data_IF_906801679774
#
_entry.id   IF_906801679774
#
_cell.length_a   1.000
_cell.length_b   1.000
_cell.length_c   1.000
_cell.angle_alpha   90.00
_cell.angle_beta   90.00
_cell.angle_gamma   90.00
#
_symmetry.space_group_name_H-M   'P 1'
#
loop_
_entity.id
_entity.type
_entity.pdbx_description
1 polymer ?
#
# COMPACT_ATOMS: atom_id res chain seq x y z
N UNK A 1 -15.19 8.76 -16.92
CA UNK A 1 -14.48 7.99 -16.56
C UNK A 1 -13.19 9.01 -15.78
N UNK A 2 -12.72 8.31 -15.09
CA UNK A 2 -11.57 8.92 -14.43
C UNK A 2 -11.27 7.71 -13.33
N UNK A 3 -10.55 6.40 -13.93
CA UNK A 3 -10.01 6.07 -13.23
C UNK A 3 -8.69 6.45 -12.77
N UNK A 4 -8.78 6.97 -11.31
CA UNK A 4 -7.43 7.76 -10.71
C UNK A 4 -6.36 7.11 -11.49
N UNK A 5 -5.16 7.42 -11.39
CA UNK A 5 -3.65 7.00 -11.88
C UNK A 5 -3.53 5.22 -11.40
N UNK A 6 -3.73 4.59 -12.35
CA UNK A 6 -3.87 3.11 -11.98
C UNK A 6 -2.55 2.54 -10.95
N UNK A 7 -1.70 2.99 -10.80
CA UNK A 7 -0.64 2.95 -9.92
C UNK A 7 -0.87 2.87 -8.34
N UNK A 8 -1.70 3.37 -8.54
CA UNK A 8 -1.97 3.90 -6.76
C UNK A 8 -3.83 3.30 -6.43
N UNK A 9 -4.15 2.70 -7.55
CA UNK A 9 -5.90 1.70 -7.20
C UNK A 9 -5.65 0.89 -6.27
N UNK A 10 -6.81 1.23 -4.80
CA UNK A 10 -6.89 -0.45 -4.61
C UNK A 10 -7.49 -1.45 -5.04
N UNK A 11 -7.15 -3.07 -4.55
CA UNK A 11 -8.25 -4.41 -5.22
C UNK A 11 -9.10 -4.20 -5.63
N UNK A 12 -9.74 -3.35 -4.34
CA UNK A 12 -11.33 -3.45 -4.55
C UNK A 12 -11.79 -2.07 -5.92
N UNK A 13 -11.51 -1.06 -5.98
CA UNK A 13 -11.36 -0.10 -7.22
C UNK A 13 -11.31 -0.93 -8.37
N UNK A 14 -9.41 -1.95 -8.37
CA UNK A 14 -9.51 -1.89 -9.51
C UNK A 14 -10.33 -3.03 -10.27
N UNK A 15 -11.40 -3.95 -9.09
CA UNK A 15 -12.34 -4.46 -9.39
C UNK A 15 -14.06 -3.92 -9.34
N UNK A 16 -13.81 -2.49 -9.59
CA UNK A 16 -15.14 -1.62 -10.17
C UNK A 16 -16.09 -1.59 -9.07
N UNK A 17 -15.65 -2.12 -7.13
CA UNK A 17 -16.71 -1.78 -6.04
C UNK A 17 -16.01 -0.20 -5.94
N UNK A 18 -17.04 0.01 -5.14
CA UNK A 18 -17.09 1.76 -4.27
C UNK A 18 -15.71 2.00 -3.50
N UNK A 19 -15.95 3.21 -3.35
CA UNK A 19 -14.73 3.58 -2.54
C UNK A 19 -15.19 3.81 -1.33
N UNK A 20 -13.74 3.73 -0.55
CA UNK A 20 -14.02 3.41 1.14
C UNK A 20 -13.08 4.18 1.48
N UNK A 21 -12.45 4.44 2.39
CA UNK A 21 -11.42 4.57 3.53
C UNK A 21 -10.18 3.86 3.46
N UNK A 22 -10.57 2.72 3.23
CA UNK A 22 -9.45 1.41 3.07
C UNK A 22 -9.02 1.67 2.01
N UNK A 23 -9.49 2.38 0.66
CA UNK A 23 -9.01 2.60 -0.47
C UNK A 23 -7.75 3.76 -0.55
N UNK A 24 -7.99 4.52 0.59
CA UNK A 24 -6.86 5.49 0.98
C UNK A 24 -5.97 5.37 1.64
N UNK A 25 -5.96 3.82 2.41
CA UNK A 25 -5.20 3.61 3.16
C UNK A 25 -4.37 2.63 2.31
N UNK A 26 -4.72 2.06 1.38
CA UNK A 26 -3.94 1.78 0.59
C UNK A 26 -3.08 2.51 -0.57
N UNK A 27 -3.83 3.38 -0.74
CA UNK A 27 -3.48 4.52 -1.65
C UNK A 27 -2.03 5.34 -1.07
N UNK A 28 -2.21 5.31 -0.01
CA UNK A 28 -1.12 5.75 0.96
C UNK A 28 0.12 4.66 1.22
N UNK A 29 -0.43 3.48 1.61
CA UNK A 29 0.88 2.21 1.62
C UNK A 29 1.65 2.29 0.17
N UNK A 30 0.84 2.60 -1.13
CA UNK A 30 1.85 2.66 -2.54
C UNK A 30 2.56 3.32 -2.21
N UNK A 31 2.29 4.70 -1.83
CA UNK A 31 3.12 5.93 -1.61
C UNK A 31 4.25 5.77 -0.67
N UNK A 32 4.12 5.28 0.62
CA UNK A 32 4.93 4.84 1.28
C UNK A 32 6.15 3.42 0.75
N UNK A 33 5.36 3.16 0.01
CA UNK A 33 6.36 2.09 -1.08
C UNK A 33 7.46 2.64 -1.53
N UNK A 34 6.70 3.53 -2.54
CA UNK A 34 7.22 4.28 -3.31
C UNK A 34 8.70 5.58 -2.59
N UNK A 35 8.03 6.10 -1.28
CA UNK A 35 9.30 6.69 -0.75
C UNK A 35 10.29 6.13 -0.53
N UNK A 36 10.17 4.88 -0.04
CA UNK A 36 11.15 3.94 0.57
C UNK A 36 11.94 3.04 -0.04
N UNK A 37 11.82 2.80 -1.35
CA UNK A 37 12.22 2.06 -2.73
C UNK A 37 12.86 2.89 -3.65
N UNK A 38 12.42 4.19 -3.68
CA UNK A 38 12.19 5.00 -5.09
C UNK A 38 11.59 4.67 -6.21
N UNK A 39 10.50 3.23 -5.85
CA UNK A 39 9.84 3.03 -7.30
C UNK A 39 8.25 2.41 -6.82
N UNK A 40 7.91 2.14 -7.73
CA UNK A 40 6.00 1.70 -7.65
C UNK A 40 6.33 0.22 -7.43
N UNK A 41 5.35 -0.62 -6.72
CA UNK A 41 5.64 -1.67 -6.37
C UNK A 41 4.56 -2.68 -7.68
N UNK A 42 4.20 -2.09 -8.35
CA UNK A 42 3.92 -2.75 -9.51
C UNK A 42 4.09 -1.62 -11.09
N UNK A 43 4.57 -2.57 -12.14
CA UNK A 43 4.84 -1.90 -13.17
C UNK A 43 4.60 -2.85 -14.12
N UNK A 44 4.35 -2.04 -15.48
CA UNK A 44 3.47 -2.37 -16.82
C UNK A 44 2.63 -1.65 -17.47
N UNK A 45 1.67 -2.08 -18.33
CA UNK A 45 0.61 -1.66 -18.95
C UNK A 45 -0.36 -1.31 -17.73
N UNK A 46 -1.39 -0.27 -18.22
CA UNK A 46 -2.51 -0.05 -17.31
C UNK A 46 -3.41 -1.43 -16.56
N UNK A 47 -3.72 -2.21 -17.76
CA UNK A 47 -4.54 -3.36 -17.25
C UNK A 47 -3.72 -4.55 -16.67
N UNK A 48 -2.15 -4.66 -16.81
CA UNK A 48 -1.65 -5.30 -15.99
C UNK A 48 -1.09 -4.83 -14.27
N UNK A 49 -1.12 -3.47 -14.34
CA UNK A 49 -0.86 -2.91 -12.96
C UNK A 49 -2.29 -3.18 -11.88
N UNK A 50 -3.29 -3.21 -12.90
CA UNK A 50 -4.60 -3.73 -12.02
C UNK A 50 -4.83 -4.86 -11.53
N UNK A 51 -4.28 -5.93 -12.55
CA UNK A 51 -4.30 -7.34 -11.84
C UNK A 51 -3.30 -7.63 -10.56
N UNK A 52 -2.29 -6.87 -10.72
CA UNK A 52 -0.82 -6.91 -10.02
C UNK A 52 -1.52 -6.02 -8.51
N UNK A 53 -2.33 -5.14 -8.49
CA UNK A 53 -3.41 -4.61 -6.95
C UNK A 53 -3.86 -5.73 -6.35
N UNK A 54 -4.76 -6.34 -7.71
CA UNK A 54 -5.70 -7.67 -6.78
C UNK A 54 -4.86 -8.76 -6.70
N UNK A 55 -3.40 -9.12 -7.35
CA UNK A 55 -2.96 -10.24 -6.61
C UNK A 55 -1.94 -10.04 -5.38
N UNK A 56 -1.68 -8.48 -5.27
CA UNK A 56 -0.88 -8.67 -4.07
C UNK A 56 0.38 -8.77 -2.90
N UNK A 57 0.95 -8.82 -4.54
CA UNK A 57 1.99 -9.49 -4.55
C UNK A 57 3.36 -8.61 -4.18
N UNK A 58 3.51 -7.62 -4.05
CA UNK A 58 4.42 -6.45 -3.76
C UNK A 58 5.38 -6.81 -2.61
N UNK A 59 7.06 -6.99 -3.40
CA UNK A 59 7.99 -7.74 -2.75
C UNK A 59 8.03 -6.42 -1.38
N UNK A 60 8.10 -7.00 -0.20
CA UNK A 60 8.45 -6.20 1.28
C UNK A 60 9.30 -5.32 0.64
N UNK A 61 9.38 -3.94 1.49
CA UNK A 61 10.69 -2.85 1.43
C UNK A 61 11.35 -2.98 1.67
N UNK A 62 11.69 -4.06 2.96
CA UNK A 62 12.95 -4.45 3.20
C UNK A 62 13.93 -5.54 2.61
N UNK A 63 13.16 -5.93 1.93
CA UNK A 63 14.00 -6.80 0.91
C UNK A 63 14.48 -6.22 -0.52
N UNK A 64 14.02 -4.90 -0.77
CA UNK A 64 15.24 -4.23 -1.20
C UNK A 64 15.84 -3.23 -0.54
N UNK A 65 15.53 -3.16 0.58
CA UNK A 65 17.15 -2.15 1.33
C UNK A 65 17.09 -2.85 2.86
N UNK A 66 17.57 -3.83 3.38
CA UNK A 66 17.66 -4.48 4.31
C UNK A 66 18.22 -2.97 6.07
N UNK A 67 18.28 -1.96 5.45
CA UNK A 67 18.89 -0.88 6.39
C UNK A 67 16.89 -0.62 6.95
N UNK A 68 16.33 -0.62 6.30
CA UNK A 68 14.63 -0.33 6.58
C UNK A 68 14.32 -1.25 7.51
N UNK A 69 13.66 -0.44 8.68
CA UNK A 69 13.41 -1.63 10.44
C UNK A 69 12.49 -2.19 9.78
N UNK A 70 12.52 -3.25 10.10
CA UNK A 70 11.64 -4.27 10.49
C UNK A 70 9.95 -4.19 10.22
N UNK A 71 10.04 -3.40 11.04
CA UNK A 71 8.72 -3.12 12.22
C UNK A 71 7.57 -1.37 10.58
N UNK A 72 8.58 -1.12 10.28
CA UNK A 72 8.46 -0.11 8.91
C UNK A 72 7.94 -1.21 7.71
N UNK A 73 8.98 -2.10 7.35
CA UNK A 73 8.38 -2.76 6.39
C UNK A 73 7.24 -3.53 6.81
N UNK A 74 6.65 -3.98 7.85
CA UNK A 74 5.44 -5.10 7.88
C UNK A 74 4.12 -3.71 7.98
N UNK A 75 4.56 -2.30 8.56
CA UNK A 75 3.16 -1.48 8.34
C UNK A 75 3.05 -1.29 7.20
N UNK A 76 4.30 -1.09 6.03
CA UNK A 76 4.01 -0.92 4.51
C UNK A 76 2.92 -1.97 3.82
N UNK A 77 3.29 -3.02 4.63
CA UNK A 77 2.81 -4.37 3.66
C UNK A 77 1.01 -4.44 4.36
N UNK A 78 1.32 -4.08 5.70
CA UNK A 78 -0.39 -4.04 6.17
C UNK A 78 -1.14 -3.23 5.55
N UNK A 79 -0.48 -2.03 5.01
CA UNK A 79 -1.31 -0.85 4.54
C UNK A 79 -1.67 -1.22 3.18
N UNK A 80 -1.22 -1.91 2.23
CA UNK A 80 -1.17 -2.66 0.93
C UNK A 80 -1.29 -4.10 1.30
N UNK A 81 -2.34 -4.25 2.19
CA UNK A 81 -2.94 -5.95 2.38
C UNK A 81 -4.20 -5.86 1.28
N UNK A 82 -4.16 -6.77 0.29
CA UNK A 82 -4.65 -7.14 -0.81
C UNK A 82 -6.13 -7.10 -0.41
N UNK A 83 -6.56 -7.91 0.57
CA UNK A 83 -7.76 -8.10 1.47
C UNK A 83 -8.12 -7.06 2.34
N UNK A 84 -9.10 -5.42 2.20
CA UNK A 84 -9.23 -5.15 2.59
C UNK A 84 -9.21 -5.20 4.09
N UNK A 85 -9.86 -5.81 4.61
CA UNK A 85 -9.80 -6.21 6.41
C UNK A 85 -8.75 -6.47 6.71
N UNK A 86 -7.58 -7.03 5.99
CA UNK A 86 -6.39 -7.20 6.80
C UNK A 86 -5.47 -5.96 6.60
N UNK A 87 -5.79 -5.11 6.38
CA UNK A 87 -5.30 -3.90 6.91
C UNK A 87 -5.39 -2.81 7.72
N UNK A 88 -5.04 -1.83 8.49
CA UNK A 88 -5.35 -1.41 9.34
C UNK A 88 -7.23 -0.58 9.32
N UNK A 89 -8.35 -0.67 10.07
CA UNK A 89 -9.07 0.02 9.70
C UNK A 89 -9.45 1.39 9.43
N UNK A 90 -8.55 2.14 10.17
CA UNK A 90 -9.02 3.88 10.38
C UNK A 90 -7.90 4.33 10.19
N UNK A 91 -7.70 5.80 9.55
CA UNK A 91 -6.71 6.41 9.28
C UNK A 91 -6.03 7.51 10.64
N UNK A 92 -6.91 7.09 11.39
CA UNK A 92 -6.89 7.28 13.20
C UNK A 92 -5.35 6.22 13.38
N UNK A 93 -5.78 5.29 13.80
CA UNK A 93 -5.11 3.75 13.86
C UNK A 93 -3.78 4.12 13.46
N UNK A 94 -4.30 4.43 11.55
CA UNK A 94 -2.51 4.51 10.82
C UNK A 94 -2.00 5.37 11.54
N UNK A 95 -2.09 6.69 12.28
CA UNK A 95 -1.25 7.47 12.36
C UNK A 95 -0.94 7.39 13.74
N UNK A 96 -1.35 6.79 14.64
CA UNK A 96 -0.90 6.29 16.16
C UNK A 96 0.27 5.16 15.53
N UNK A 97 0.01 4.69 14.62
CA UNK A 97 0.71 3.56 13.90
C UNK A 97 1.94 3.92 13.56
N UNK A 98 1.93 5.14 13.22
CA UNK A 98 3.52 5.90 12.87
C UNK A 98 3.68 7.02 13.93
N UNK A 99 3.00 7.51 14.55
CA UNK A 99 3.76 8.04 15.78
C UNK A 99 4.97 6.71 16.52
N UNK A 100 3.87 5.51 16.95
CA UNK A 100 4.30 5.01 17.57
C UNK A 100 6.03 4.00 17.12
N UNK A 101 5.90 3.68 15.73
CA UNK A 101 7.19 4.09 14.53
C UNK A 101 8.24 5.17 15.06
N UNK A 102 7.77 6.03 14.67
CA UNK A 102 9.09 7.10 15.39
C UNK A 102 9.20 6.93 16.37
N UNK A 103 8.41 6.57 17.39
CA UNK A 103 9.24 6.99 19.13
C UNK A 103 10.44 5.47 18.84
N UNK A 104 10.88 4.72 17.96
CA UNK A 104 11.68 3.58 17.90
C UNK A 104 12.70 3.54 17.51
N UNK A 105 12.58 5.06 16.36
CA UNK A 105 13.95 5.25 15.71
C UNK A 105 14.74 6.20 16.69
#
# INVERSE_FOLDING_TARGET
SIIGTPAYLSPERARGKEASCLCDIYALGIIAYLMFTGDLPYKGETVSILFQHIGGKAPPIRELNSSIDRDVSVFVQNLMAAEAKNRIQTMQDVSNAIKALLQKL
#
